data_IF_593964760608
#
_entry.id   IF_593964760608
#
_cell.length_a   1.000
_cell.length_b   1.000
_cell.length_c   1.000
_cell.angle_alpha   90.00
_cell.angle_beta   90.00
_cell.angle_gamma   90.00
#
_symmetry.space_group_name_H-M   'P 1'
#
loop_
_entity.id
_entity.type
_entity.pdbx_description
1 polymer ?
#
# COMPACT_ATOMS: atom_id res chain seq x y z
N UNK A 1 22.75 -8.33 -11.62
CA UNK A 1 22.68 -8.24 -10.50
C UNK A 1 22.38 -6.25 -9.91
N UNK A 2 21.52 -6.20 -10.25
CA UNK A 2 21.20 -5.30 -9.62
C UNK A 2 19.52 -4.85 -9.53
N UNK A 3 19.57 -5.80 -9.00
CA UNK A 3 17.78 -6.07 -7.92
C UNK A 3 18.00 -6.09 -6.78
N UNK A 4 18.87 -6.62 -5.93
CA UNK A 4 18.88 -6.21 -4.90
C UNK A 4 18.68 -5.08 -4.28
N UNK A 5 17.24 -4.66 -5.01
CA UNK A 5 16.31 -3.40 -3.76
C UNK A 5 16.66 -3.53 -2.47
N UNK A 6 17.95 -3.33 -1.99
CA UNK A 6 18.62 -3.15 -0.49
C UNK A 6 17.58 -2.85 -0.11
N UNK A 7 15.97 -3.84 0.84
CA UNK A 7 15.14 -3.10 2.23
C UNK A 7 16.16 -2.63 2.87
N UNK A 8 17.65 -2.77 3.06
CA UNK A 8 18.70 -2.30 4.39
C UNK A 8 19.12 -0.95 4.52
N UNK A 9 18.89 -0.09 3.83
CA UNK A 9 19.46 1.49 3.48
C UNK A 9 18.63 2.59 3.99
N UNK A 10 17.34 2.38 4.81
CA UNK A 10 16.72 3.19 5.27
C UNK A 10 16.43 3.34 7.21
N UNK A 11 17.86 2.79 7.47
CA UNK A 11 18.17 2.32 8.94
C UNK A 11 18.64 3.82 9.43
N UNK A 12 18.10 5.07 9.76
CA UNK A 12 18.70 5.95 10.56
C UNK A 12 17.34 6.53 10.88
N UNK A 13 17.53 6.12 12.21
CA UNK A 13 16.62 6.31 14.11
C UNK A 13 15.01 7.08 13.38
N UNK A 14 14.23 6.47 14.24
CA UNK A 14 12.73 7.09 15.24
C UNK A 14 11.87 6.44 13.99
N UNK A 15 11.75 5.45 13.20
CA UNK A 15 10.81 4.70 12.59
C UNK A 15 10.37 3.30 12.67
N UNK A 16 9.39 2.55 13.74
CA UNK A 16 9.69 1.18 14.35
C UNK A 16 8.74 0.47 12.73
N UNK A 17 9.72 0.30 11.52
CA UNK A 17 9.57 -0.54 10.89
C UNK A 17 8.56 -1.39 10.05
N UNK A 18 7.86 -0.69 9.60
CA UNK A 18 6.45 -0.89 8.52
C UNK A 18 7.34 -1.50 7.76
N UNK A 19 7.59 -3.33 7.65
CA UNK A 19 8.64 -3.45 6.85
C UNK A 19 8.10 -4.68 6.01
N UNK A 20 6.69 -4.75 6.18
CA UNK A 20 5.60 -6.20 5.07
C UNK A 20 3.93 -5.11 5.50
N UNK A 21 3.41 -5.28 4.39
CA UNK A 21 1.77 -5.80 4.05
C UNK A 21 0.99 -5.71 5.67
N UNK A 22 1.68 -6.62 6.56
CA UNK A 22 0.84 -7.13 7.84
C UNK A 22 1.10 -6.20 8.94
N UNK A 23 2.46 -5.24 8.92
CA UNK A 23 2.61 -4.32 10.05
C UNK A 23 2.24 -3.00 9.27
N UNK A 24 1.95 -2.95 8.08
CA UNK A 24 0.97 -1.46 7.64
C UNK A 24 -0.40 -1.95 8.55
N UNK A 25 -0.97 -2.75 8.27
CA UNK A 25 -2.71 -3.31 8.76
C UNK A 25 -2.47 -3.66 10.44
N UNK A 26 -1.41 -3.77 11.28
CA UNK A 26 -1.42 -3.89 12.39
C UNK A 26 -1.50 -2.55 13.39
N UNK A 27 -1.10 -1.55 12.65
CA UNK A 27 -0.78 -0.43 12.85
C UNK A 27 -2.30 0.60 12.89
N UNK A 28 -3.63 0.35 11.84
CA UNK A 28 -4.41 0.54 11.45
C UNK A 28 -5.55 0.55 12.52
N UNK A 29 -5.93 1.12 13.92
CA UNK A 29 -6.89 1.35 14.52
C UNK A 29 -8.08 1.49 14.28
N UNK A 30 -8.43 1.93 12.97
CA UNK A 30 -10.38 1.98 12.39
C UNK A 30 -10.49 0.86 12.16
N UNK A 31 -11.38 0.00 12.60
CA UNK A 31 -11.89 -1.32 12.23
C UNK A 31 -12.92 -1.44 10.79
N UNK A 32 -13.04 -0.19 10.75
CA UNK A 32 -13.66 0.16 9.28
C UNK A 32 -12.81 -0.29 8.31
N UNK A 33 -11.70 0.86 8.55
CA UNK A 33 -10.48 0.75 7.33
C UNK A 33 -10.02 -0.42 7.44
N UNK A 34 -9.38 -0.74 8.58
CA UNK A 34 -9.00 -2.37 8.72
C UNK A 34 -9.38 -3.59 8.14
N UNK A 35 -11.25 -3.80 8.29
CA UNK A 35 -11.65 -4.83 7.51
C UNK A 35 -11.40 -4.43 5.65
N UNK A 36 -11.69 -2.96 5.42
CA UNK A 36 -11.63 -2.66 4.00
C UNK A 36 -10.38 -2.93 3.51
N UNK A 37 -9.12 -2.67 4.08
CA UNK A 37 -8.22 -2.87 3.50
C UNK A 37 -7.69 -4.39 3.55
N UNK A 38 -8.31 -5.26 4.80
CA UNK A 38 -7.95 -6.62 4.70
C UNK A 38 -8.48 -7.47 3.74
N UNK A 39 -9.63 -6.98 3.07
CA UNK A 39 -10.88 -8.06 2.04
C UNK A 39 -10.49 -6.78 1.21
N UNK A 40 -9.52 -6.38 0.66
CA UNK A 40 -8.63 -5.79 -0.27
C UNK A 40 -7.53 -6.96 -0.90
N UNK A 41 -7.57 -7.10 -2.29
CA UNK A 41 -6.75 -8.15 -3.04
C UNK A 41 -5.14 -8.08 -2.89
N UNK A 42 -4.62 -8.92 -2.52
CA UNK A 42 -3.01 -9.00 -1.71
C UNK A 42 -2.23 -7.91 -2.86
N UNK A 43 -1.99 -7.87 -3.90
CA UNK A 43 -1.48 -7.50 -5.24
C UNK A 43 -1.89 -5.68 -5.34
N UNK A 44 -3.02 -5.24 -5.01
CA UNK A 44 -3.52 -3.94 -4.01
C UNK A 44 -2.70 -3.54 -3.02
N UNK A 45 -2.91 -4.64 -1.71
CA UNK A 45 -2.01 -3.89 -0.72
C UNK A 45 -0.45 -3.86 -0.92
N UNK A 46 -0.10 -4.76 -1.31
CA UNK A 46 1.79 -4.55 -2.40
C UNK A 46 1.67 -3.35 -2.69
N UNK A 47 0.83 -2.95 -3.91
CA UNK A 47 0.56 -1.82 -4.48
C UNK A 47 0.90 -0.43 -3.50
N UNK A 48 0.19 -0.37 -2.98
CA UNK A 48 -0.35 0.65 -1.96
C UNK A 48 1.18 0.58 -0.53
N UNK A 49 1.30 -0.57 -0.17
CA UNK A 49 2.70 -0.41 0.42
C UNK A 49 4.26 0.08 -0.14
N UNK A 50 4.19 -0.29 -1.56
CA UNK A 50 5.42 0.14 -2.13
C UNK A 50 4.92 1.64 -2.60
N UNK A 51 3.85 2.32 -2.70
CA UNK A 51 3.86 3.61 -2.59
C UNK A 51 4.13 4.44 -1.36
N UNK A 52 4.04 3.61 -0.42
CA UNK A 52 4.11 4.38 1.02
C UNK A 52 5.60 4.49 1.18
N UNK A 53 6.03 3.66 0.70
CA UNK A 53 7.82 3.49 0.80
C UNK A 53 8.52 4.17 -0.50
N UNK A 54 7.68 5.80 -1.02
CA UNK A 54 7.77 5.77 -1.72
C UNK A 54 8.36 5.47 -3.30
N UNK A 55 8.19 4.59 -3.45
CA UNK A 55 8.84 3.62 -4.56
C UNK A 55 8.17 4.13 -5.88
N UNK A 56 8.56 4.84 -6.68
CA UNK A 56 8.28 4.99 -8.48
C UNK A 56 7.10 3.92 -8.73
N UNK A 57 6.27 4.44 -9.39
CA UNK A 57 4.97 3.35 -10.13
C UNK A 57 6.06 2.92 -11.34
N UNK A 58 6.55 2.77 -11.65
CA UNK A 58 7.82 2.17 -12.71
C UNK A 58 8.18 1.34 -12.82
N UNK A 59 8.86 1.56 -11.36
CA UNK A 59 9.49 0.75 -10.62
C UNK A 59 8.87 -0.67 -9.97
N UNK A 60 7.32 -0.36 -9.15
CA UNK A 60 6.35 -1.40 -9.18
C UNK A 60 5.69 -1.98 -10.49
N UNK A 61 6.02 -1.01 -11.25
CA UNK A 61 4.60 -1.96 -12.46
C UNK A 61 5.99 -3.22 -13.06
N UNK A 62 7.28 -2.94 -13.42
CA UNK A 62 8.56 -4.01 -13.23
C UNK A 62 8.52 -4.82 -12.37
N UNK A 63 8.37 -4.60 -11.29
CA UNK A 63 8.59 -5.57 -9.89
C UNK A 63 7.13 -6.11 -10.30
N UNK A 64 6.40 -5.91 -10.65
CA UNK A 64 4.77 -7.02 -10.07
C UNK A 64 4.49 -7.18 -11.91
N UNK A 65 4.82 -7.14 -12.80
CA UNK A 65 4.35 -7.44 -14.31
C UNK A 65 2.98 -6.54 -14.50
N UNK A 66 2.88 -5.50 -14.05
CA UNK A 66 1.82 -4.53 -14.15
C UNK A 66 2.02 -3.80 -14.98
N UNK A 67 0.62 -2.92 -16.01
CA UNK A 67 1.33 -1.93 -16.51
C UNK A 67 1.09 -0.72 -15.50
N UNK A 68 1.98 0.60 -15.33
CA UNK A 68 1.75 1.62 -14.42
C UNK A 68 0.04 2.34 -14.31
N UNK A 69 -0.51 2.31 -15.80
CA UNK A 69 -1.98 2.27 -15.86
C UNK A 69 -2.87 1.08 -14.95
N UNK A 70 -2.47 -0.17 -14.97
CA UNK A 70 -3.30 -1.33 -14.35
C UNK A 70 -3.41 -0.40 -12.17
N UNK A 71 -1.70 -0.23 -12.38
CA UNK A 71 -1.83 0.08 -10.29
C UNK A 71 -2.04 1.42 -10.10
N UNK A 72 -2.10 2.72 -11.06
CA UNK A 72 -2.96 3.67 -10.93
C UNK A 72 -4.62 3.30 -10.72
N UNK A 73 -5.06 2.45 -11.25
CA UNK A 73 -6.73 2.19 -11.77
C UNK A 73 -6.70 1.39 -10.14
N UNK A 74 -5.84 0.26 -9.77
CA UNK A 74 -6.08 -0.21 -8.48
C UNK A 74 -6.12 1.00 -7.48
N UNK A 75 -5.44 2.07 -7.51
CA UNK A 75 -5.18 2.80 -6.26
C UNK A 75 -6.46 3.89 -6.41
N UNK A 76 -7.05 3.62 -7.52
CA UNK A 76 -8.18 4.42 -7.40
C UNK A 76 -9.37 4.12 -7.28
N UNK A 77 -9.20 2.86 -7.59
CA UNK A 77 -10.70 2.52 -6.76
C UNK A 77 -10.41 1.76 -5.47
N UNK A 78 -9.55 1.96 -4.68
CA UNK A 78 -9.17 1.73 -3.40
C UNK A 78 -9.54 3.36 -2.59
N UNK A 79 -9.41 4.13 -3.35
CA UNK A 79 -9.52 5.27 -2.62
C UNK A 79 -11.09 5.58 -2.73
N UNK A 80 -11.92 4.97 -3.94
CA UNK A 80 -12.90 5.37 -3.91
C UNK A 80 -13.34 4.46 -2.74
N UNK A 81 -13.52 3.22 -2.67
CA UNK A 81 -13.87 2.18 -1.69
C UNK A 81 -13.57 2.93 -0.23
N UNK A 82 -12.43 3.63 0.05
CA UNK A 82 -12.61 4.51 1.82
C UNK A 82 -13.31 5.57 1.39
N UNK A 83 -13.34 6.21 0.51
CA UNK A 83 -14.04 7.98 0.65
C UNK A 83 -15.68 7.25 0.81
N UNK A 84 -15.88 6.70 0.21
CA UNK A 84 -17.69 5.45 0.61
C UNK A 84 -17.83 5.05 2.10
N UNK A 85 -16.70 4.90 2.51
CA UNK A 85 -16.63 4.57 3.84
C UNK A 85 -16.62 6.03 4.76
N UNK A 86 -15.83 6.89 4.60
CA UNK A 86 -16.14 8.27 5.17
C UNK A 86 -17.61 9.13 5.22
N UNK A 87 -18.20 8.64 3.94
CA UNK A 87 -19.58 9.36 3.56
C UNK A 87 -20.51 8.62 4.36
N UNK A 88 -20.32 7.18 4.58
CA UNK A 88 -21.13 6.48 5.28
C UNK A 88 -21.40 7.04 7.03
N UNK A 89 -20.23 7.70 7.22
CA UNK A 89 -20.35 7.84 8.91
C UNK A 89 -21.15 9.25 8.69
N UNK A 90 -21.84 9.86 7.68
CA UNK A 90 -22.55 11.73 8.00
C UNK A 90 -23.70 11.30 8.09
N UNK A 91 -24.30 9.82 8.45
CA UNK A 91 -25.72 9.86 8.33
C UNK A 91 -26.20 9.65 9.86
#
# INVERSE_FOLDING_TARGET
DVVEISLATMCSADRENITTVKALLDEIENEALFNLLRSADKETLQIVFFRMLDIPTEQIAEKMGLTPNAIYLRINRLKEKIKKLKMGERK
#
